data_IF_886758888055
#
_entry.id   IF_886758888055
#
_cell.length_a   1.000
_cell.length_b   1.000
_cell.length_c   1.000
_cell.angle_alpha   90.00
_cell.angle_beta   90.00
_cell.angle_gamma   90.00
#
_symmetry.space_group_name_H-M   'P 1'
#
loop_
_entity.id
_entity.type
_entity.pdbx_description
1 polymer ?
#
# COMPACT_ATOMS: atom_id res chain seq x y z
N UNK A 1 16.11 23.85 -24.71
CA UNK A 1 15.94 25.76 -25.65
C UNK A 1 16.28 26.67 -24.80
N UNK A 2 16.80 26.75 -23.74
CA UNK A 2 17.16 27.61 -23.10
C UNK A 2 18.30 27.70 -21.57
N UNK A 3 18.97 26.55 -22.03
CA UNK A 3 20.12 25.79 -21.55
C UNK A 3 20.84 27.28 -21.23
N UNK A 4 21.83 27.61 -20.60
CA UNK A 4 22.49 28.40 -20.18
C UNK A 4 21.97 29.98 -20.22
N UNK A 5 20.90 30.15 -20.61
CA UNK A 5 20.46 31.73 -20.57
C UNK A 5 19.43 32.04 -19.42
N UNK A 6 19.66 32.97 -19.37
CA UNK A 6 18.49 33.91 -18.27
C UNK A 6 17.35 33.32 -18.07
N UNK A 7 16.97 32.84 -19.02
CA UNK A 7 15.23 32.40 -19.22
C UNK A 7 15.18 30.91 -18.47
N UNK A 8 16.29 30.08 -18.40
CA UNK A 8 16.36 29.17 -18.10
C UNK A 8 15.73 28.76 -16.35
N UNK A 9 15.91 29.65 -15.76
CA UNK A 9 15.68 30.45 -14.03
C UNK A 9 14.13 30.85 -14.26
N UNK A 10 13.90 31.34 -15.46
CA UNK A 10 12.29 32.13 -15.55
C UNK A 10 11.86 31.85 -16.93
N UNK A 11 10.97 30.47 -17.11
CA UNK A 11 10.85 30.56 -18.86
C UNK A 11 9.53 31.15 -18.96
N UNK A 12 9.34 31.76 -20.44
CA UNK A 12 7.97 32.49 -20.24
C UNK A 12 7.27 31.50 -19.78
N UNK A 13 5.97 32.10 -19.45
CA UNK A 13 4.57 31.36 -19.52
C UNK A 13 4.12 30.45 -20.74
N UNK A 14 4.02 30.76 -22.21
CA UNK A 14 4.50 30.01 -23.21
C UNK A 14 5.11 28.56 -23.06
N UNK A 15 6.16 28.88 -22.82
CA UNK A 15 6.84 27.49 -22.51
C UNK A 15 6.42 26.49 -21.10
N UNK A 16 5.95 26.75 -20.14
CA UNK A 16 5.19 26.27 -18.84
C UNK A 16 4.06 25.79 -19.47
N UNK A 17 3.30 25.69 -20.75
CA UNK A 17 2.40 25.63 -21.26
C UNK A 17 2.50 23.93 -22.14
N UNK A 18 4.25 24.36 -22.26
CA UNK A 18 4.32 23.08 -22.50
C UNK A 18 4.73 21.41 -22.31
N UNK A 19 3.64 20.63 -22.13
CA UNK A 19 4.04 19.37 -21.78
C UNK A 19 4.79 18.07 -22.53
N UNK A 20 5.63 17.44 -21.97
CA UNK A 20 6.47 16.57 -22.10
C UNK A 20 5.33 15.05 -21.77
N UNK A 21 5.07 14.39 -22.72
CA UNK A 21 3.94 13.06 -22.52
C UNK A 21 4.98 11.83 -22.24
N UNK A 22 4.92 11.34 -20.69
CA UNK A 22 5.76 10.42 -20.62
C UNK A 22 4.73 9.38 -21.42
N UNK A 23 5.34 8.34 -21.98
CA UNK A 23 3.98 7.19 -22.41
C UNK A 23 4.26 5.64 -21.93
N UNK A 24 5.22 5.94 -20.82
CA UNK A 24 5.37 4.74 -20.04
C UNK A 24 6.28 4.77 -18.81
N UNK A 25 6.14 3.84 -17.71
CA UNK A 25 7.30 4.11 -16.60
C UNK A 25 8.56 4.13 -17.29
N UNK A 26 9.31 3.32 -18.36
CA UNK A 26 10.26 3.36 -18.77
C UNK A 26 10.57 4.89 -18.98
N UNK A 27 9.92 5.70 -19.75
CA UNK A 27 10.10 6.90 -20.54
C UNK A 27 9.76 7.82 -19.18
N UNK A 28 8.68 7.63 -18.52
CA UNK A 28 9.06 8.78 -17.49
C UNK A 28 9.86 8.88 -16.68
N UNK A 29 10.64 7.49 -16.06
CA UNK A 29 12.05 7.34 -15.64
C UNK A 29 13.31 8.58 -16.26
N UNK A 30 13.14 8.22 -17.82
CA UNK A 30 13.90 8.67 -18.53
C UNK A 30 13.91 10.61 -18.52
N UNK A 31 12.89 11.22 -18.69
CA UNK A 31 12.57 12.17 -18.38
C UNK A 31 12.58 12.63 -17.00
N UNK A 32 12.44 11.97 -15.74
CA UNK A 32 12.79 12.61 -14.68
C UNK A 32 14.26 12.98 -14.13
N UNK A 33 14.81 12.29 -14.67
CA UNK A 33 16.70 11.79 -14.80
C UNK A 33 16.89 13.01 -15.57
N UNK A 34 16.34 13.42 -16.95
CA UNK A 34 17.10 13.96 -17.39
C UNK A 34 16.65 15.83 -16.99
N UNK A 35 15.36 15.43 -16.49
CA UNK A 35 15.42 16.80 -15.56
C UNK A 35 16.19 17.11 -14.43
N UNK A 36 16.56 16.22 -13.58
CA UNK A 36 17.03 16.29 -12.33
C UNK A 36 18.47 16.88 -12.84
N UNK A 37 19.31 16.04 -13.97
CA UNK A 37 20.42 16.27 -14.38
C UNK A 37 20.52 17.89 -14.97
N UNK A 38 19.59 18.61 -14.98
CA UNK A 38 20.02 20.14 -15.57
C UNK A 38 19.36 20.87 -14.45
N UNK A 39 19.19 20.75 -13.68
CA UNK A 39 18.74 21.19 -12.74
C UNK A 39 19.71 21.56 -11.28
N UNK A 40 19.90 22.99 -11.29
CA UNK A 40 20.67 22.85 -10.14
C UNK A 40 20.39 23.00 -8.31
N UNK A 41 19.02 22.86 -8.62
CA UNK A 41 18.21 22.88 -7.66
C UNK A 41 18.51 21.31 -6.88
N UNK A 42 19.15 20.45 -8.44
CA UNK A 42 19.10 19.15 -8.38
C UNK A 42 17.33 18.16 -8.08
N UNK A 43 17.37 17.25 -6.89
CA UNK A 43 16.39 16.44 -6.56
C UNK A 43 14.67 17.63 -6.32
N UNK A 44 15.07 18.90 -6.19
CA UNK A 44 14.11 19.75 -5.49
C UNK A 44 13.23 20.23 -6.95
N UNK A 45 13.49 20.28 -8.18
CA UNK A 45 13.14 20.51 -9.13
C UNK A 45 11.62 20.36 -9.43
N UNK A 46 10.54 21.54 -10.33
CA UNK A 46 9.19 21.26 -10.95
C UNK A 46 9.51 20.41 -11.98
N UNK A 47 8.63 18.97 -12.15
CA UNK A 47 8.22 18.36 -12.85
C UNK A 47 6.77 18.42 -13.29
N UNK A 48 6.10 19.26 -12.65
CA UNK A 48 4.70 19.18 -13.41
C UNK A 48 4.82 19.64 -14.89
N UNK A 49 5.76 19.89 -15.55
CA UNK A 49 6.03 19.95 -17.03
C UNK A 49 5.69 18.50 -17.57
N UNK A 50 6.09 17.45 -17.37
CA UNK A 50 5.81 16.03 -17.51
C UNK A 50 4.09 15.75 -17.62
N UNK A 51 3.71 15.34 -19.16
CA UNK A 51 2.31 14.86 -18.48
C UNK A 51 2.17 13.23 -18.64
N UNK A 52 1.54 12.95 -17.29
CA UNK A 52 2.08 11.63 -17.02
C UNK A 52 0.65 10.99 -17.19
N UNK A 53 -0.17 11.61 -17.85
CA UNK A 53 -1.52 10.71 -18.15
C UNK A 53 -1.48 9.90 -18.64
N UNK A 54 -0.92 9.35 -19.70
CA UNK A 54 -0.81 7.76 -20.23
C UNK A 54 0.03 6.77 -19.95
N UNK A 55 0.73 6.88 -18.48
CA UNK A 55 0.93 6.05 -17.73
C UNK A 55 -0.15 5.20 -16.86
N UNK A 56 0.54 3.91 -16.49
CA UNK A 56 -0.52 3.18 -15.83
C UNK A 56 -0.02 2.30 -14.93
N UNK A 57 1.30 2.15 -14.61
CA UNK A 57 2.02 1.74 -13.70
C UNK A 57 3.33 2.91 -13.18
N UNK A 58 3.29 3.14 -11.95
CA UNK A 58 4.94 3.80 -11.38
C UNK A 58 5.39 3.19 -10.44
N UNK A 59 5.02 1.81 -9.98
CA UNK A 59 5.29 0.92 -9.15
C UNK A 59 7.14 1.38 -9.20
N UNK A 60 7.56 1.72 -7.82
CA UNK A 60 9.13 1.65 -7.56
C UNK A 60 9.58 3.18 -8.38
N UNK A 61 8.60 3.95 -8.61
CA UNK A 61 9.42 5.23 -9.14
C UNK A 61 10.42 6.28 -8.67
N UNK A 62 10.52 6.08 -7.59
CA UNK A 62 11.29 7.41 -6.69
C UNK A 62 12.00 6.19 -5.31
N UNK A 63 11.98 5.24 -5.64
CA UNK A 63 12.73 4.26 -5.25
C UNK A 63 14.72 3.85 -4.88
N UNK A 64 15.19 3.65 -4.36
CA UNK A 64 16.81 3.53 -4.47
C UNK A 64 16.90 2.48 -5.57
N UNK A 65 16.40 1.84 -6.11
CA UNK A 65 16.23 0.46 -7.28
C UNK A 65 15.86 1.54 -8.60
N UNK A 66 15.06 2.44 -8.36
CA UNK A 66 14.72 2.60 -9.82
C UNK A 66 15.41 3.31 -10.84
N UNK A 67 16.90 3.49 -10.54
CA UNK A 67 17.68 3.94 -11.23
C UNK A 67 18.77 3.58 -11.07
N UNK A 68 19.90 3.19 -11.68
CA UNK A 68 21.23 2.67 -11.62
C UNK A 68 21.99 4.00 -11.61
N UNK A 69 21.60 5.12 -12.44
CA UNK A 69 22.54 6.41 -12.94
C UNK A 69 22.21 7.53 -11.76
N UNK A 70 21.16 7.90 -11.48
CA UNK A 70 20.74 8.63 -9.85
C UNK A 70 20.19 8.16 -8.88
N UNK A 71 20.09 8.87 -7.92
CA UNK A 71 19.23 8.45 -6.40
C UNK A 71 17.59 9.23 -6.61
N UNK A 72 16.69 8.91 -7.50
CA UNK A 72 15.48 8.97 -7.43
C UNK A 72 15.10 9.03 -6.37
N UNK A 73 15.46 8.16 -5.09
CA UNK A 73 14.63 8.25 -4.06
C UNK A 73 15.13 9.86 -3.12
N UNK A 74 16.27 10.43 -3.06
CA UNK A 74 16.09 11.67 -3.08
C UNK A 74 15.23 12.76 -3.54
N UNK A 75 13.94 12.89 -4.82
CA UNK A 75 13.78 13.58 -5.12
C UNK A 75 13.00 14.12 -4.00
N UNK A 76 12.76 15.29 -4.15
CA UNK A 76 11.83 15.98 -3.37
C UNK A 76 11.18 17.20 -3.98
N UNK A 77 10.64 17.05 -5.18
CA UNK A 77 10.47 18.35 -6.02
C UNK A 77 8.83 18.74 -6.54
N UNK A 78 8.57 18.99 -6.73
CA UNK A 78 7.04 19.13 -7.42
C UNK A 78 6.26 18.89 -7.98
N UNK A 79 5.52 17.59 -8.11
CA UNK A 79 4.71 16.91 -8.83
C UNK A 79 2.87 17.19 -8.67
N UNK A 80 2.32 17.73 -8.04
CA UNK A 80 1.43 18.10 -7.92
C UNK A 80 0.32 17.76 -8.42
N UNK A 81 0.81 18.39 -9.66
CA UNK A 81 -0.06 18.85 -10.64
C UNK A 81 0.02 17.54 -11.86
N UNK A 82 0.49 16.39 -11.53
CA UNK A 82 0.44 15.24 -12.34
C UNK A 82 -1.02 14.25 -12.11
N UNK A 83 -1.50 14.40 -13.65
CA UNK A 83 -2.90 13.59 -13.54
C UNK A 83 -2.82 11.93 -13.51
N UNK A 84 -2.62 11.73 -12.51
CA UNK A 84 -2.53 9.84 -12.05
C UNK A 84 -3.66 8.98 -12.40
N UNK A 85 -4.84 9.97 -12.99
CA UNK A 85 -6.03 9.16 -12.68
C UNK A 85 -6.31 7.56 -13.70
N UNK A 86 -4.94 7.79 -14.61
CA UNK A 86 -5.33 6.39 -15.23
C UNK A 86 -4.03 5.29 -14.35
N UNK A 87 -3.43 5.88 -13.72
CA UNK A 87 -2.56 4.91 -13.01
C UNK A 87 -3.09 3.75 -12.28
N UNK A 88 -3.02 2.45 -12.26
CA UNK A 88 -3.03 1.23 -11.50
C UNK A 88 -2.30 0.94 -10.66
N UNK A 89 -1.19 0.74 -10.86
CA UNK A 89 -0.03 0.32 -9.89
C UNK A 89 0.60 1.49 -9.25
N UNK A 90 0.71 2.00 -7.91
CA UNK A 90 1.74 2.52 -7.62
C UNK A 90 2.62 1.54 -5.78
N UNK A 91 2.79 0.82 -6.41
CA UNK A 91 3.26 0.13 -4.94
C UNK A 91 5.13 0.69 -5.31
N UNK A 92 5.18 0.75 -3.53
CA UNK A 92 6.44 1.02 -3.56
C UNK A 92 6.95 2.69 -3.72
N UNK A 93 6.20 3.03 -4.45
CA UNK A 93 5.89 4.48 -5.40
C UNK A 93 7.12 5.38 -4.48
N UNK A 94 7.05 5.40 -3.54
CA UNK A 94 8.38 6.30 -2.58
C UNK A 94 8.98 5.62 -1.59
N UNK A 95 8.78 4.44 -1.21
CA UNK A 95 9.52 3.58 -0.80
C UNK A 95 11.10 4.13 -0.46
N UNK A 96 11.12 4.18 1.09
CA UNK A 96 12.87 4.51 1.11
C UNK A 96 13.04 6.18 0.59
N UNK A 97 12.18 7.02 0.47
CA UNK A 97 12.92 7.87 -0.37
C UNK A 97 12.54 9.36 0.62
N UNK A 98 13.06 10.26 0.09
CA UNK A 98 12.87 11.80 0.80
C UNK A 98 11.47 12.23 0.35
N UNK A 99 10.75 12.36 -0.25
CA UNK A 99 9.72 12.69 -0.82
C UNK A 99 9.01 13.25 0.15
N UNK A 100 8.59 14.27 0.33
CA UNK A 100 7.21 15.17 0.90
C UNK A 100 6.59 16.22 0.96
N UNK A 101 6.46 15.96 -0.62
CA UNK A 101 5.57 16.75 -1.56
C UNK A 101 3.87 17.02 -1.35
N UNK A 102 3.59 18.21 -1.81
CA UNK A 102 1.82 17.74 -1.76
C UNK A 102 1.27 16.94 -2.91
N UNK A 103 1.02 15.95 -2.31
CA UNK A 103 0.27 15.01 -3.37
C UNK A 103 -1.41 14.98 -3.19
N UNK A 104 -1.67 15.77 -2.07
CA UNK A 104 -3.26 15.56 -1.31
C UNK A 104 -4.23 15.19 -2.60
N UNK A 105 -3.81 16.10 -3.87
CA UNK A 105 -5.51 16.41 -4.84
C UNK A 105 -5.03 14.98 -5.70
N UNK A 106 -4.28 14.24 -5.81
CA UNK A 106 -4.32 13.34 -6.81
C UNK A 106 -5.64 12.30 -6.99
N UNK A 107 -5.56 12.46 -8.05
CA UNK A 107 -7.25 11.25 -8.05
C UNK A 107 -6.59 9.66 -8.68
N UNK A 108 -6.82 9.14 -7.39
CA UNK A 108 -6.33 7.56 -7.32
C UNK A 108 -7.72 6.33 -7.40
N UNK A 109 -8.57 6.95 -8.24
CA UNK A 109 -9.23 5.82 -8.32
C UNK A 109 -9.00 4.90 -9.07
N UNK A 110 -8.48 4.98 -9.86
CA UNK A 110 -8.09 3.49 -10.46
C UNK A 110 -6.88 2.52 -9.99
N UNK A 111 -6.54 3.16 -9.19
CA UNK A 111 -5.26 2.48 -8.59
C UNK A 111 -5.69 0.98 -7.47
N UNK A 112 -4.91 0.27 -7.83
CA UNK A 112 -5.24 -1.40 -7.60
C UNK A 112 -4.53 -1.76 -6.31
N UNK A 113 -3.32 -0.95 -6.57
CA UNK A 113 -1.97 -1.69 -6.18
C UNK A 113 -1.38 -0.43 -4.84
N UNK A 114 -1.49 -0.03 -3.91
CA UNK A 114 -0.57 1.33 -3.15
C UNK A 114 0.16 0.55 -2.35
N UNK A 115 0.73 -0.60 -2.10
CA UNK A 115 1.38 -1.25 -0.76
C UNK A 115 2.25 -0.67 -0.55
N UNK A 116 3.41 -0.72 0.51
CA UNK A 116 4.29 0.24 0.62
C UNK A 116 4.55 1.23 0.15
N UNK A 117 3.67 2.18 -0.59
CA UNK A 117 3.44 3.49 -1.07
C UNK A 117 4.97 4.43 -0.73
N UNK A 118 4.77 4.27 0.71
CA UNK A 118 4.89 5.40 1.89
C UNK A 118 5.89 4.78 2.93
N UNK A 119 6.17 3.36 2.31
CA UNK A 119 7.16 2.40 3.72
C UNK A 119 8.50 3.38 3.63
N UNK A 120 9.09 3.55 5.04
CA UNK A 120 10.60 4.15 5.39
C UNK A 120 10.75 5.60 4.70
N UNK A 121 9.78 6.36 4.34
CA UNK A 121 9.65 7.60 3.91
C UNK A 121 8.70 8.44 4.74
N UNK A 122 9.06 10.40 4.68
CA UNK A 122 8.76 11.25 5.10
C UNK A 122 6.80 11.30 5.46
N UNK A 123 6.22 10.41 4.40
CA UNK A 123 4.63 10.79 4.54
C UNK A 123 4.37 9.39 4.76
N UNK A 124 4.74 8.25 5.74
CA UNK A 124 4.67 7.39 6.28
C UNK A 124 3.73 7.41 7.55
N UNK A 125 4.37 8.40 8.20
CA UNK A 125 3.49 8.87 9.78
C UNK A 125 2.40 9.77 9.26
N UNK A 126 2.68 10.44 7.93
CA UNK A 126 1.43 11.06 7.42
C UNK A 126 0.83 11.66 6.24
N UNK A 127 0.21 10.25 5.90
CA UNK A 127 0.24 10.21 4.37
C UNK A 127 -1.24 11.12 3.91
N UNK A 128 -1.28 11.06 2.81
CA UNK A 128 -2.84 11.75 2.29
C UNK A 128 -4.05 11.38 1.94
N UNK A 129 -5.01 11.93 2.77
CA UNK A 129 -6.22 11.14 3.11
C UNK A 129 -6.83 9.76 2.22
N UNK A 130 -6.42 10.38 0.99
CA UNK A 130 -6.66 9.12 -0.10
C UNK A 130 -6.08 7.83 0.28
N UNK A 131 -5.07 7.96 0.83
CA UNK A 131 -3.76 6.63 1.23
C UNK A 131 -4.90 5.82 1.88
N UNK A 132 -5.25 6.71 3.40
CA UNK A 132 -5.68 6.05 4.64
C UNK A 132 -7.10 5.67 4.31
N UNK A 133 -7.49 5.78 3.11
CA UNK A 133 -8.70 5.14 2.59
C UNK A 133 -8.77 3.94 1.83
N UNK A 134 -7.72 3.92 1.44
CA UNK A 134 -7.17 2.36 0.38
C UNK A 134 -7.33 1.56 0.87
N UNK A 135 -8.56 0.62 -0.05
CA UNK A 135 -8.64 -0.80 0.62
C UNK A 135 -8.60 -2.06 -0.59
N UNK A 136 -7.70 -2.77 -0.28
CA UNK A 136 -7.90 -4.17 -1.30
C UNK A 136 -9.06 -4.72 -0.89
N UNK A 137 -10.12 -5.39 -1.49
CA UNK A 137 -11.29 -6.23 -1.58
C UNK A 137 -10.81 -7.75 -1.53
N UNK A 138 -11.15 -8.05 -0.49
CA UNK A 138 -10.97 -9.77 -0.45
C UNK A 138 -12.12 -10.37 -0.70
N UNK A 139 -12.11 -11.05 -2.14
CA UNK A 139 -13.53 -11.58 -2.57
C UNK A 139 -13.71 -13.23 -2.33
N UNK A 140 -13.02 -13.62 -1.80
CA UNK A 140 -13.50 -14.79 -0.97
C UNK A 140 -12.07 -15.41 -0.42
N UNK A 141 -12.46 -16.69 0.24
CA UNK A 141 -11.09 -16.65 1.22
C UNK A 141 -9.76 -17.21 0.64
N UNK A 142 -9.71 -17.87 -0.39
CA UNK A 142 -8.65 -17.55 -1.07
C UNK A 142 -7.95 -16.42 -1.82
N UNK A 143 -8.59 -15.82 -2.24
CA UNK A 143 -8.17 -14.59 -2.04
C UNK A 143 -7.49 -13.49 -0.73
N UNK A 144 -8.57 -13.94 -0.15
CA UNK A 144 -7.66 -13.11 1.20
C UNK A 144 -6.18 -14.20 1.82
N UNK A 145 -5.72 -14.89 1.61
CA UNK A 145 -4.49 -15.94 1.84
C UNK A 145 -3.72 -15.23 0.39
N UNK A 146 -4.11 -15.32 -0.74
CA UNK A 146 -3.11 -14.54 -1.50
C UNK A 146 -2.83 -13.19 -1.01
N UNK A 147 -3.67 -12.22 -0.47
CA UNK A 147 -3.27 -10.86 -0.26
C UNK A 147 -2.34 -11.00 1.29
N UNK A 148 -2.73 -11.75 2.36
CA UNK A 148 -2.09 -12.38 3.34
C UNK A 148 -0.49 -12.76 2.90
N UNK A 149 -0.49 -13.66 2.51
CA UNK A 149 0.66 -14.20 1.80
C UNK A 149 1.80 -13.20 1.63
N UNK A 150 1.30 -12.57 0.53
CA UNK A 150 1.90 -10.97 -0.39
C UNK A 150 2.34 -10.29 0.89
N UNK A 151 1.34 -9.49 1.87
CA UNK A 151 1.90 -8.62 2.46
C UNK A 151 3.26 -9.61 3.45
N UNK A 152 2.58 -10.54 4.66
CA UNK A 152 3.96 -11.07 4.79
C UNK A 152 5.21 -11.33 4.24
N UNK A 153 5.19 -11.46 3.11
CA UNK A 153 6.69 -11.65 1.97
C UNK A 153 7.23 -9.94 1.55
N UNK A 154 6.33 -9.42 1.75
CA UNK A 154 6.71 -7.92 1.91
C UNK A 154 7.38 -6.98 3.09
N UNK A 155 6.77 -7.50 3.82
CA UNK A 155 6.36 -6.69 5.59
C UNK A 155 7.00 -7.90 6.63
N UNK A 156 7.03 -9.25 6.43
CA UNK A 156 6.83 -9.97 7.33
C UNK A 156 5.61 -10.17 8.52
N UNK A 157 6.02 -11.14 9.10
CA UNK A 157 4.69 -11.46 10.19
C UNK A 157 4.01 -10.24 11.09
N UNK A 158 4.66 -9.11 11.32
CA UNK A 158 3.99 -8.19 12.22
C UNK A 158 3.11 -6.79 11.41
N UNK A 159 2.97 -7.08 10.09
CA UNK A 159 2.73 -6.41 8.88
C UNK A 159 1.30 -5.46 9.45
N UNK A 160 0.74 -4.56 8.94
CA UNK A 160 -0.87 -4.28 8.93
C UNK A 160 -1.47 -4.96 7.84
N UNK A 161 -2.31 -5.64 7.96
CA UNK A 161 -3.28 -6.19 7.26
C UNK A 161 -4.79 -5.31 7.33
N UNK A 162 -4.73 -3.61 7.62
CA UNK A 162 -6.38 -3.46 7.62
C UNK A 162 -6.39 -2.49 6.91
N UNK A 163 -5.42 -2.51 5.27
CA UNK A 163 -5.43 -2.38 4.30
C UNK A 163 -6.54 -3.30 3.13
N UNK A 164 -6.58 -4.59 3.81
CA UNK A 164 -7.42 -5.06 3.17
C UNK A 164 -9.09 -5.23 3.62
N UNK A 165 -10.01 -5.30 2.59
CA UNK A 165 -11.37 -5.46 2.90
C UNK A 165 -12.03 -6.54 2.86
N UNK A 166 -12.38 -6.68 4.10
CA UNK A 166 -12.70 -8.35 4.27
C UNK A 166 -13.89 -8.15 4.06
N UNK A 167 -14.79 -7.45 4.06
CA UNK A 167 -16.64 -7.33 4.64
C UNK A 167 -17.09 -8.40 2.82
N UNK A 168 -16.68 -9.07 2.13
CA UNK A 168 -17.12 -9.76 1.32
C UNK A 168 -17.04 -11.18 1.43
N UNK A 169 -15.34 -11.38 2.50
CA UNK A 169 -15.25 -12.94 2.85
C UNK A 169 -16.27 -13.50 4.30
N UNK A 170 -17.07 -14.86 3.81
CA UNK A 170 -17.77 -15.35 4.70
C UNK A 170 -17.33 -16.66 5.50
N UNK A 171 -16.43 -17.01 4.55
CA UNK A 171 -15.45 -18.29 5.58
C UNK A 171 -13.92 -17.84 5.61
N UNK A 172 -13.86 -17.94 7.40
CA UNK A 172 -12.28 -17.90 7.66
C UNK A 172 -11.73 -18.60 8.63
N UNK A 173 -12.18 -20.02 7.80
CA UNK A 173 -11.86 -20.86 9.16
C UNK A 173 -10.93 -21.63 8.51
N UNK A 174 -9.33 -21.90 9.57
CA UNK A 174 -8.04 -22.05 9.34
C UNK A 174 -7.60 -21.43 8.70
N UNK A 175 -7.65 -19.97 8.55
CA UNK A 175 -6.93 -18.58 8.00
C UNK A 175 -5.39 -18.80 8.73
N UNK A 176 -5.04 -18.89 9.56
CA UNK A 176 -3.64 -18.64 10.71
C UNK A 176 -3.38 -19.92 11.47
N UNK A 177 -3.65 -20.93 10.59
CA UNK A 177 -3.40 -22.28 11.55
C UNK A 177 -1.85 -23.12 10.97
N UNK A 178 -1.60 -23.51 11.95
CA UNK A 178 -0.63 -24.77 11.28
C UNK A 178 -0.59 -25.47 10.32
N UNK A 179 -1.42 -25.77 9.97
CA UNK A 179 -2.30 -26.88 9.26
C UNK A 179 -2.15 -26.68 8.00
N UNK A 180 -2.30 -25.20 7.22
CA UNK A 180 -2.37 -24.79 6.12
C UNK A 180 -1.26 -25.40 5.43
N UNK A 181 -1.76 -25.43 3.95
CA UNK A 181 -0.71 -26.25 2.94
C UNK A 181 -0.04 -24.92 1.95
N UNK A 182 0.06 -23.93 2.80
CA UNK A 182 0.36 -22.63 2.04
C UNK A 182 1.70 -22.36 2.10
N UNK A 183 2.64 -21.79 0.61
CA UNK A 183 3.53 -21.07 0.85
C UNK A 183 4.35 -20.58 1.76
N UNK A 184 3.64 -20.00 2.68
CA UNK A 184 4.06 -19.16 3.58
C UNK A 184 3.19 -19.79 4.87
N UNK A 185 3.90 -20.01 6.50
CA UNK A 185 3.74 -19.95 7.51
C UNK A 185 2.69 -19.04 8.20
N UNK A 186 1.66 -18.70 7.63
CA UNK A 186 0.68 -17.92 8.22
C UNK A 186 -0.07 -18.08 9.57
N UNK A 187 0.24 -19.47 10.45
CA UNK A 187 0.47 -19.44 11.90
C UNK A 187 1.42 -18.60 12.77
N UNK A 188 2.31 -17.77 11.71
CA UNK A 188 3.53 -16.79 12.35
C UNK A 188 2.89 -15.15 12.68
N UNK A 189 2.25 -15.39 12.11
CA UNK A 189 1.14 -13.83 12.12
C UNK A 189 1.07 -13.23 13.27
N UNK A 190 1.34 -11.88 13.51
CA UNK A 190 1.32 -11.16 14.53
C UNK A 190 0.91 -10.06 14.48
N UNK A 191 0.85 -9.59 13.24
CA UNK A 191 0.11 -8.23 13.02
C UNK A 191 -1.17 -7.72 13.47
N UNK A 192 -1.18 -6.79 12.79
CA UNK A 192 -2.58 -6.07 13.27
C UNK A 192 -3.85 -5.79 11.54
N UNK A 193 -5.12 -6.70 12.47
CA UNK A 193 -6.49 -7.20 11.61
C UNK A 193 -7.32 -6.36 12.69
N UNK A 194 -6.92 -5.58 13.65
CA UNK A 194 -8.03 -5.03 14.41
C UNK A 194 -9.61 -4.27 13.69
N UNK A 195 -9.03 -3.92 12.07
CA UNK A 195 -10.30 -2.70 11.75
C UNK A 195 -10.90 -3.61 10.54
N UNK A 196 -10.34 -5.00 10.61
CA UNK A 196 -11.40 -6.02 9.69
C UNK A 196 -12.68 -5.67 9.94
N UNK A 197 -13.40 -5.79 8.93
CA UNK A 197 -15.20 -5.63 9.15
C UNK A 197 -15.81 -7.29 8.90
N UNK A 198 -15.74 -8.28 9.35
CA UNK A 198 -15.81 -9.44 9.67
C UNK A 198 -17.34 -9.92 9.99
N UNK A 199 -18.58 -8.57 9.76
CA UNK A 199 -19.72 -8.72 9.92
C UNK A 199 -20.93 -9.64 9.38
N UNK A 200 -20.20 -10.39 8.23
CA UNK A 200 -20.11 -11.15 7.03
C UNK A 200 -19.88 -12.59 6.87
N UNK A 201 -18.62 -13.08 8.35
CA UNK A 201 -18.48 -13.75 8.42
C UNK A 201 -19.22 -14.76 8.93
N UNK A 202 -19.22 -16.08 8.76
CA UNK A 202 -20.49 -16.93 9.26
C UNK A 202 -19.61 -18.31 9.68
N UNK A 203 -18.21 -18.39 9.18
CA UNK A 203 -17.37 -19.63 9.74
C UNK A 203 -15.78 -18.79 10.35
N UNK A 204 -15.74 -19.33 11.14
CA UNK A 204 -14.56 -19.02 12.25
C UNK A 204 -13.48 -20.08 12.27
N UNK A 205 -14.44 -21.23 12.04
CA UNK A 205 -13.65 -22.46 13.13
C UNK A 205 -11.81 -22.92 13.04
N UNK A 206 -11.19 -22.96 13.50
CA UNK A 206 -9.70 -22.96 13.44
C UNK A 206 -9.11 -22.13 13.27
N UNK A 207 -9.12 -20.60 13.07
CA UNK A 207 -9.16 -19.55 12.44
C UNK A 207 -7.38 -19.57 13.16
N UNK A 208 -7.44 -19.55 14.37
CA UNK A 208 -6.27 -19.17 15.09
C UNK A 208 -5.91 -20.30 15.80
N UNK A 209 -5.85 -21.42 15.21
CA UNK A 209 -5.68 -22.74 16.08
C UNK A 209 -4.41 -23.46 15.87
N UNK A 210 -3.42 -23.55 16.46
CA UNK A 210 -1.97 -23.43 16.86
C UNK A 210 -1.07 -22.12 16.88
N UNK A 211 -1.34 -20.82 15.82
CA UNK A 211 -1.17 -19.88 15.82
C UNK A 211 -0.88 -18.83 16.85
N UNK A 212 0.52 -18.10 16.86
CA UNK A 212 1.30 -17.23 17.14
C UNK A 212 0.47 -15.89 17.17
N UNK A 213 -0.66 -15.61 16.77
CA UNK A 213 -2.12 -14.23 16.91
C UNK A 213 -2.25 -14.06 18.56
N UNK A 214 -1.68 -12.82 18.76
CA UNK A 214 -2.28 -12.55 20.03
C UNK A 214 -2.36 -10.40 19.63
N UNK A 215 -3.14 -10.28 18.95
CA UNK A 215 -3.40 -8.60 18.58
C UNK A 215 -4.98 -8.18 19.28
N UNK A 216 -5.44 -7.75 19.13
CA UNK A 216 -6.03 -7.06 19.17
C UNK A 216 -7.23 -7.34 18.38
N UNK A 217 -8.53 -7.93 18.74
CA UNK A 217 -9.79 -8.16 18.00
C UNK A 217 -11.35 -8.04 18.70
N UNK A 218 -11.07 -7.48 20.19
CA UNK A 218 -12.22 -7.15 20.54
C UNK A 218 -13.29 -6.39 20.10
N UNK A 219 -12.97 -5.52 19.02
CA UNK A 219 -13.92 -4.75 17.85
C UNK A 219 -15.11 -5.39 17.34
N UNK A 220 -14.22 -6.36 16.90
CA UNK A 220 -15.13 -7.16 15.89
C UNK A 220 -16.25 -7.60 16.17
N UNK A 221 -17.37 -7.29 14.98
CA UNK A 221 -19.11 -7.77 14.74
C UNK A 221 -18.97 -9.17 14.42
N UNK A 222 -19.21 -10.48 15.67
CA UNK A 222 -19.33 -11.30 15.07
C UNK A 222 -20.80 -12.16 15.03
N UNK A 223 -21.50 -11.09 15.43
CA UNK A 223 -23.01 -11.68 15.35
C UNK A 223 -23.51 -12.64 13.79
N UNK A 224 -22.82 -12.47 13.00
CA UNK A 224 -23.43 -13.84 12.04
C UNK A 224 -22.47 -14.55 11.84
N UNK A 225 -21.40 -14.90 13.17
CA UNK A 225 -20.72 -16.39 12.93
C UNK A 225 -21.56 -17.14 14.07
N UNK A 226 -21.67 -18.85 12.92
CA UNK A 226 -22.62 -19.51 13.24
C UNK A 226 -21.54 -20.84 13.84
N UNK A 227 -20.08 -21.35 13.14
CA UNK A 227 -19.33 -21.71 13.63
C UNK A 227 -17.83 -20.95 14.55
N UNK A 228 -17.45 -21.51 15.23
CA UNK A 228 -16.21 -21.06 16.20
C UNK A 228 -15.29 -22.23 16.89
N UNK A 229 -15.62 -23.57 16.13
CA UNK A 229 -14.97 -24.51 16.68
C UNK A 229 -13.61 -24.60 16.60
N UNK A 230 -12.80 -24.30 18.04
CA UNK A 230 -11.44 -24.85 17.96
C UNK A 230 -10.73 -23.38 17.68
N UNK A 231 -11.16 -22.24 17.49
CA UNK A 231 -11.06 -20.94 16.85
C UNK A 231 -9.52 -20.84 17.43
N UNK A 232 -9.68 -20.95 19.17
CA UNK A 232 -8.34 -20.28 19.57
C UNK A 232 -7.45 -21.97 19.98
N UNK A 233 -7.97 -22.77 19.97
CA UNK A 233 -7.12 -24.40 20.08
C UNK A 233 -5.77 -23.71 19.85
N UNK A 234 -4.68 -24.17 20.93
CA UNK A 234 -3.30 -24.16 21.12
C UNK A 234 -2.72 -22.63 20.67
N UNK A 235 -3.55 -21.68 20.96
CA UNK A 235 -3.26 -19.94 20.47
C UNK A 235 -2.32 -19.33 22.09
N UNK A 236 -2.39 -17.96 22.05
CA UNK A 236 -2.20 -17.17 23.05
C UNK A 236 -3.85 -16.85 23.47
N UNK A 237 -4.74 -16.62 22.56
CA UNK A 237 -5.88 -16.05 22.32
C UNK A 237 -7.05 -17.37 23.69
N UNK A 238 -6.41 -18.66 23.56
CA UNK A 238 -7.05 -19.50 24.63
C UNK A 238 -7.13 -18.99 25.94
N UNK A 239 -6.16 -18.58 26.32
CA UNK A 239 -6.16 -18.18 27.59
C UNK A 239 -6.75 -17.32 27.90
N UNK A 240 -6.74 -15.94 27.25
CA UNK A 240 -7.76 -14.96 27.21
C UNK A 240 -8.57 -14.27 26.33
N UNK A 241 -9.78 -15.36 25.56
CA UNK A 241 -10.32 -15.05 24.41
C UNK A 241 -11.25 -13.51 24.63
N UNK A 242 -11.22 -12.47 23.83
CA UNK A 242 -12.07 -11.67 23.65
C UNK A 242 -13.60 -11.92 24.17
N UNK A 243 -14.36 -10.90 24.55
CA UNK A 243 -15.72 -11.06 25.60
C UNK A 243 -16.81 -11.34 24.79
N UNK A 244 -16.75 -11.34 23.29
CA UNK A 244 -17.41 -11.90 22.24
C UNK A 244 -17.19 -13.41 22.47
N UNK A 245 -16.39 -13.94 22.25
CA UNK A 245 -16.36 -15.51 21.94
C UNK A 245 -16.77 -15.74 23.24
N UNK A 246 -16.68 -15.13 24.70
CA UNK A 246 -17.22 -16.02 26.46
C UNK A 246 -18.78 -15.66 25.91
N UNK A 247 -18.95 -14.80 25.56
CA UNK A 247 -20.60 -14.26 25.58
C UNK A 247 -21.22 -15.32 24.56
N UNK A 248 -20.66 -15.86 23.70
CA UNK A 248 -21.04 -16.79 22.60
C UNK A 248 -21.43 -18.35 23.29
N UNK A 249 -20.31 -18.22 24.46
CA UNK A 249 -20.80 -19.68 24.82
C UNK A 249 -19.59 -20.80 24.39
N UNK A 250 -18.36 -20.27 23.59
CA UNK A 250 -17.71 -21.25 23.43
C UNK A 250 -16.15 -21.05 24.25
#
# INVERSE_FOLDING_TARGET
MFAESPLEKNPPEWYKRFKIVARDRGHLIDLIEEAICYDEEGYCCDLNFIDVSQVTDMSDLFTTSSSYEYELDRFNGDISQWNVSNVTNMYAMFNESDFNGDISKWNVSNVTDMRRMFADSPLEDNPPEWYKRFKIVARDRRHLIELIEDAIADEGDYCDLNFIDVSQVTDMSDLFTTSSSYEYELDQFNGDISQWDVSNVTNMSGMFAGSEFNGDISQWDVSNVTNMSGMFNDSPLKKNPPKWYKDKGF
#
